data_IF_627225303430
#
_entry.id   IF_627225303430
#
_cell.length_a   1.000
_cell.length_b   1.000
_cell.length_c   1.000
_cell.angle_alpha   90.00
_cell.angle_beta   90.00
_cell.angle_gamma   90.00
#
_symmetry.space_group_name_H-M   'P 1'
#
loop_
_entity.id
_entity.type
_entity.pdbx_description
1 polymer ?
#
# COMPACT_ATOMS: atom_id res chain seq x y z
N UNK A 1 4.97 -51.86 -37.76
CA UNK A 1 5.42 -50.86 -37.14
C UNK A 1 3.97 -49.78 -37.70
N UNK A 2 3.47 -49.87 -37.02
CA UNK A 2 2.04 -48.90 -37.37
C UNK A 2 1.28 -48.68 -35.72
N UNK A 3 1.76 -48.22 -34.61
CA UNK A 3 0.90 -47.80 -33.53
C UNK A 3 1.44 -46.24 -32.93
N UNK A 4 3.19 -46.02 -33.86
CA UNK A 4 3.91 -44.73 -33.41
C UNK A 4 3.15 -43.43 -33.73
N UNK A 5 2.41 -43.59 -34.72
CA UNK A 5 1.82 -42.27 -35.52
C UNK A 5 0.38 -41.65 -33.95
N UNK A 6 -0.36 -42.00 -33.81
CA UNK A 6 -1.22 -41.01 -32.78
C UNK A 6 -0.53 -40.42 -32.16
N UNK A 7 0.95 -41.02 -31.01
CA UNK A 7 1.35 -40.41 -30.11
C UNK A 7 1.73 -38.73 -30.75
N UNK A 8 2.39 -39.05 -31.61
CA UNK A 8 2.91 -37.70 -32.24
C UNK A 8 1.91 -36.39 -32.59
N UNK A 9 0.46 -37.17 -33.14
CA UNK A 9 -0.50 -35.86 -33.69
C UNK A 9 -0.72 -35.48 -32.15
N UNK A 10 -0.62 -35.64 -30.90
CA UNK A 10 -0.90 -34.77 -29.71
C UNK A 10 0.15 -34.16 -29.40
N UNK A 11 0.81 -33.80 -30.17
CA UNK A 11 2.07 -32.71 -29.41
C UNK A 11 2.13 -31.29 -30.68
N UNK A 12 1.10 -31.34 -31.45
CA UNK A 12 0.71 -30.44 -32.72
C UNK A 12 -0.22 -29.88 -32.42
N UNK A 13 -1.04 -29.81 -31.57
CA UNK A 13 -2.44 -28.72 -31.62
C UNK A 13 -2.56 -28.39 -30.09
N UNK A 14 -1.68 -27.05 -29.89
CA UNK A 14 -1.53 -26.26 -28.82
C UNK A 14 -0.96 -25.08 -28.86
N UNK A 15 -1.04 -24.25 -29.98
CA UNK A 15 -1.00 -22.76 -29.70
C UNK A 15 -2.13 -21.87 -29.14
N UNK A 16 -2.42 -22.69 -28.05
CA UNK A 16 -3.46 -21.34 -27.12
C UNK A 16 -2.71 -20.16 -27.00
N UNK A 17 -3.20 -19.40 -27.70
CA UNK A 17 -2.90 -17.80 -27.41
C UNK A 17 -2.78 -17.36 -25.73
N UNK A 18 -3.58 -17.94 -24.92
CA UNK A 18 -3.19 -18.13 -23.74
C UNK A 18 -2.61 -18.55 -22.68
N UNK A 19 -1.39 -19.56 -23.14
CA UNK A 19 -0.63 -20.05 -22.40
C UNK A 19 0.55 -18.81 -21.95
N UNK A 20 0.98 -17.97 -22.26
CA UNK A 20 1.60 -16.25 -21.79
C UNK A 20 0.71 -16.40 -20.04
N UNK A 21 -1.26 -16.02 -20.69
CA UNK A 21 -1.56 -15.78 -19.38
C UNK A 21 -1.78 -16.59 -18.18
N UNK A 22 -1.79 -18.10 -18.48
CA UNK A 22 -2.07 -19.68 -17.98
C UNK A 22 -0.02 -19.25 -17.17
N UNK A 23 0.72 -19.01 -17.86
CA UNK A 23 2.12 -19.09 -17.45
C UNK A 23 2.07 -18.02 -16.18
N UNK A 24 1.32 -16.39 -16.55
CA UNK A 24 1.24 -15.22 -15.94
C UNK A 24 0.58 -15.64 -14.52
N UNK A 25 -0.58 -16.21 -14.38
CA UNK A 25 -1.34 -16.90 -13.38
C UNK A 25 -0.62 -17.93 -12.23
N UNK A 26 -0.10 -18.58 -13.27
CA UNK A 26 0.50 -19.64 -11.97
C UNK A 26 2.05 -19.22 -11.27
N UNK A 27 3.04 -17.99 -12.16
CA UNK A 27 3.51 -17.29 -11.54
C UNK A 27 3.20 -16.51 -10.39
N UNK A 28 1.84 -16.11 -10.95
CA UNK A 28 1.01 -15.33 -9.79
C UNK A 28 0.78 -15.71 -8.71
N UNK A 29 0.12 -17.32 -8.50
CA UNK A 29 -0.24 -17.92 -7.64
C UNK A 29 0.95 -18.43 -6.61
N UNK A 30 2.46 -18.54 -7.25
CA UNK A 30 2.94 -19.38 -6.68
C UNK A 30 4.14 -18.52 -6.60
N UNK A 31 4.61 -17.47 -6.69
CA UNK A 31 5.63 -16.33 -6.54
C UNK A 31 4.78 -15.11 -6.08
N UNK A 32 3.74 -14.44 -6.18
CA UNK A 32 2.92 -13.24 -5.85
C UNK A 32 3.51 -12.23 -7.03
N UNK A 33 3.23 -11.09 -7.19
CA UNK A 33 3.06 -9.82 -7.80
C UNK A 33 4.54 -9.55 -7.54
N UNK A 34 5.23 -8.87 -8.65
CA UNK A 34 6.34 -7.89 -8.47
C UNK A 34 6.70 -7.09 -8.06
N UNK A 35 7.22 -6.05 -7.32
CA UNK A 35 7.29 -4.95 -6.46
C UNK A 35 7.55 -4.00 -7.56
N UNK A 36 6.54 -2.39 -7.41
CA UNK A 36 6.40 -1.60 -8.63
C UNK A 36 7.80 -0.78 -8.13
N UNK A 37 8.69 -1.08 -9.36
CA UNK A 37 9.95 -0.08 -9.28
C UNK A 37 9.77 0.72 -10.26
N UNK A 38 9.81 2.25 -10.18
CA UNK A 38 9.80 3.03 -10.78
C UNK A 38 11.29 3.83 -10.15
N UNK A 39 11.91 4.50 -11.71
CA UNK A 39 13.10 4.72 -11.91
C UNK A 39 13.21 6.29 -11.28
N UNK A 40 14.46 6.87 -10.93
CA UNK A 40 14.89 7.95 -10.04
C UNK A 40 14.27 9.28 -11.15
N UNK A 41 14.43 9.01 -12.20
CA UNK A 41 14.31 10.17 -13.89
C UNK A 41 13.02 9.83 -13.99
N UNK A 42 12.01 8.88 -13.78
CA UNK A 42 11.16 8.68 -13.76
C UNK A 42 10.17 9.29 -12.66
N UNK A 43 11.01 9.40 -11.72
CA UNK A 43 9.87 9.97 -10.31
C UNK A 43 9.75 12.15 -10.39
N UNK A 44 11.56 12.15 -11.09
CA UNK A 44 11.67 13.47 -11.19
C UNK A 44 10.91 14.16 -12.61
N UNK A 45 10.64 13.01 -13.23
CA UNK A 45 9.35 13.51 -13.91
C UNK A 45 7.78 13.95 -13.97
N UNK A 46 7.81 13.30 -13.09
CA UNK A 46 6.09 13.01 -11.97
C UNK A 46 6.06 14.83 -11.67
N UNK A 47 4.85 15.31 -12.35
CA UNK A 47 4.41 17.01 -11.95
C UNK A 47 3.53 17.06 -10.72
N UNK A 48 3.56 16.02 -10.03
CA UNK A 48 3.05 15.20 -8.97
C UNK A 48 4.04 14.36 -7.67
N UNK A 49 3.78 15.11 -6.45
CA UNK A 49 4.07 14.39 -5.13
C UNK A 49 3.92 12.59 -5.55
N UNK A 50 4.79 11.83 -5.13
CA UNK A 50 4.49 10.27 -5.27
C UNK A 50 5.14 9.77 -4.00
N UNK A 51 4.90 8.71 -3.92
CA UNK A 51 5.15 7.81 -2.58
C UNK A 51 4.85 6.35 -3.00
N UNK A 52 5.54 5.69 -1.94
CA UNK A 52 5.77 4.01 -2.15
C UNK A 52 4.86 3.56 -1.07
N UNK A 53 3.81 2.94 -1.03
CA UNK A 53 2.90 1.96 -0.33
C UNK A 53 3.66 0.84 -0.25
N UNK A 54 3.45 -0.08 0.92
CA UNK A 54 3.47 -1.11 1.43
C UNK A 54 2.68 -1.42 2.25
N UNK A 55 1.49 -2.36 2.20
CA UNK A 55 0.40 -3.26 3.12
C UNK A 55 0.82 -3.87 3.82
N UNK A 56 1.47 -4.67 5.13
CA UNK A 56 1.69 -6.12 5.42
C UNK A 56 2.80 -6.49 4.37
N UNK A 57 2.48 -7.76 4.18
CA UNK A 57 3.32 -8.86 2.89
C UNK A 57 3.17 -8.55 1.56
N UNK A 58 2.30 -7.84 1.55
CA UNK A 58 1.90 -7.48 0.04
C UNK A 58 2.68 -6.79 -1.14
N UNK A 59 3.44 -6.82 -1.67
CA UNK A 59 3.72 -5.82 -2.94
C UNK A 59 3.79 -4.58 -3.03
N UNK A 60 5.12 -3.60 -2.70
CA UNK A 60 5.12 -1.93 -2.68
C UNK A 60 4.38 -1.35 -4.17
N UNK A 61 3.53 -0.72 -3.66
CA UNK A 61 2.84 0.27 -4.67
C UNK A 61 3.45 1.69 -4.98
N UNK A 62 3.57 2.17 -5.95
CA UNK A 62 3.47 3.37 -6.33
C UNK A 62 2.15 3.92 -6.10
N UNK A 63 2.13 5.24 -5.47
CA UNK A 63 1.42 6.02 -5.28
C UNK A 63 1.50 7.55 -5.55
N UNK A 64 0.29 8.51 -6.13
CA UNK A 64 0.42 9.74 -6.51
C UNK A 64 -0.32 10.61 -5.35
N UNK A 65 -0.36 11.86 -5.11
CA UNK A 65 -1.13 12.72 -4.39
C UNK A 65 -1.77 13.21 -4.81
N UNK A 66 -3.17 12.66 -5.18
CA UNK A 66 -4.76 13.46 -6.24
C UNK A 66 -4.97 14.60 -5.55
N UNK A 67 -5.40 14.73 -4.30
CA UNK A 67 -5.63 16.06 -3.57
C UNK A 67 -4.87 16.31 -2.13
N UNK A 68 -4.98 17.45 -1.85
CA UNK A 68 -4.01 17.97 -0.70
C UNK A 68 -5.57 19.11 -0.12
N UNK A 69 -6.33 18.33 1.04
CA UNK A 69 -7.34 19.74 1.01
C UNK A 69 -7.93 19.32 2.70
N UNK A 70 -8.39 20.02 3.44
CA UNK A 70 -8.85 20.30 4.69
C UNK A 70 -7.70 19.81 5.59
N UNK A 71 -6.52 19.93 5.53
CA UNK A 71 -5.34 19.64 6.23
C UNK A 71 -4.58 17.46 6.11
N UNK A 72 -5.72 17.19 4.57
CA UNK A 72 -5.50 15.76 4.66
C UNK A 72 -4.80 15.80 2.90
N UNK A 73 -4.18 14.53 2.94
CA UNK A 73 -3.57 14.09 1.67
C UNK A 73 -3.82 12.68 1.39
N UNK A 74 -4.80 13.03 0.07
CA UNK A 74 -5.47 11.84 -0.44
C UNK A 74 -4.20 11.26 -2.13
N UNK A 75 -3.96 10.02 -1.09
CA UNK A 75 -3.11 9.24 -1.90
C UNK A 75 -3.72 7.77 -2.73
N UNK A 76 -3.82 7.96 -4.29
CA UNK A 76 -4.15 7.16 -5.01
C UNK A 76 -3.22 6.31 -5.58
N UNK A 77 -3.40 4.64 -5.99
CA UNK A 77 -2.57 3.72 -6.42
C UNK A 77 -3.30 3.14 -8.18
N UNK A 78 -2.41 2.65 -8.73
CA UNK A 78 -2.85 2.55 -10.41
C UNK A 78 -4.62 1.56 -9.94
N UNK A 79 -4.25 0.86 -8.83
CA UNK A 79 -5.58 0.49 -8.50
C UNK A 79 -6.75 0.77 -8.17
N UNK A 80 -6.42 2.12 -8.01
CA UNK A 80 -7.59 3.17 -7.22
C UNK A 80 -7.80 3.17 -5.81
N UNK A 81 -7.09 2.40 -4.86
CA UNK A 81 -7.31 2.16 -3.99
C UNK A 81 -6.38 3.57 -3.31
N UNK A 82 -7.30 4.26 -2.34
CA UNK A 82 -7.22 5.32 -1.62
C UNK A 82 -6.46 4.99 -0.08
N UNK A 83 -5.57 5.89 0.29
CA UNK A 83 -4.84 6.24 1.44
C UNK A 83 -5.25 7.61 1.67
N UNK A 84 -5.47 8.23 2.73
CA UNK A 84 -6.19 9.17 3.61
C UNK A 84 -4.62 9.69 4.13
N UNK A 85 -3.86 10.78 4.20
CA UNK A 85 -3.06 10.93 5.89
C UNK A 85 -3.65 12.33 6.23
N UNK A 86 -3.66 12.55 7.82
CA UNK A 86 -3.43 13.69 8.05
C UNK A 86 -2.38 14.03 8.95
N UNK A 87 -1.53 14.99 8.69
CA UNK A 87 -0.48 15.15 9.73
C UNK A 87 0.52 14.14 9.72
N UNK A 88 1.04 13.37 8.54
CA UNK A 88 1.81 12.08 8.85
C UNK A 88 0.96 10.78 9.11
N UNK A 89 -0.31 11.08 9.71
CA UNK A 89 -1.14 10.06 10.21
C UNK A 89 -2.16 9.20 8.98
N UNK A 90 -1.72 8.19 9.30
CA UNK A 90 -3.45 7.65 8.34
C UNK A 90 -4.10 7.34 8.90
N UNK A 91 -5.63 8.21 8.25
CA UNK A 91 -7.07 8.58 9.25
C UNK A 91 -7.60 7.75 8.64
N UNK A 92 -7.73 7.79 7.15
CA UNK A 92 -8.70 6.68 5.87
C UNK A 92 -8.38 5.74 5.08
N UNK A 93 -8.32 5.04 5.09
CA UNK A 93 -8.00 3.91 3.68
C UNK A 93 -9.37 3.61 2.75
N UNK A 94 -9.40 2.84 1.90
CA UNK A 94 -10.38 2.48 0.66
C UNK A 94 -9.52 1.62 -0.29
N UNK A 95 -10.39 0.40 -0.39
CA UNK A 95 -9.89 -0.43 -1.03
C UNK A 95 -9.02 -1.71 -0.99
N UNK A 96 -8.30 -1.54 0.43
CA UNK A 96 -7.53 -2.37 0.98
C UNK A 96 -8.33 -3.98 1.44
N UNK A 97 -9.95 -4.12 1.62
CA UNK A 97 -10.35 -4.94 2.43
C UNK A 97 -10.84 -4.49 4.14
N UNK A 98 -9.68 -4.63 4.72
CA UNK A 98 -9.56 -4.32 6.23
C UNK A 98 -9.43 -2.58 6.35
N UNK A 99 -10.03 -1.67 5.75
CA UNK A 99 -10.53 -0.23 5.70
C UNK A 99 -10.49 0.27 7.08
N UNK A 100 -9.68 1.27 7.04
CA UNK A 100 -9.63 2.64 8.03
C UNK A 100 -10.94 3.00 8.15
N UNK A 101 -12.13 3.76 8.23
CA UNK A 101 -13.37 4.08 8.11
C UNK A 101 -12.85 5.69 8.98
N UNK A 102 -12.48 5.98 9.89
CA UNK A 102 -12.06 6.74 10.78
C UNK A 102 -10.90 6.67 11.37
N UNK A 103 -10.17 7.63 12.19
CA UNK A 103 -9.53 8.09 13.32
C UNK A 103 -9.82 9.11 13.67
N UNK A 104 -10.09 9.06 15.29
CA UNK A 104 -10.70 10.59 15.84
C UNK A 104 -9.35 10.72 17.16
N UNK A 105 -8.72 11.71 17.40
CA UNK A 105 -8.04 11.86 18.26
C UNK A 105 -8.63 12.20 19.98
N UNK A 106 -8.29 11.16 20.49
CA UNK A 106 -9.10 11.68 22.39
C UNK A 106 -7.84 12.81 22.52
N UNK A 107 -6.69 12.40 22.70
CA UNK A 107 -5.98 13.50 23.17
C UNK A 107 -4.82 13.94 21.71
N UNK A 108 -3.80 15.15 21.87
CA UNK A 108 -3.74 15.85 20.66
C UNK A 108 -2.43 14.63 19.95
N UNK A 109 -2.75 14.64 18.69
CA UNK A 109 -1.83 13.81 17.94
C UNK A 109 -0.15 14.55 18.11
N UNK A 110 0.82 13.55 18.25
CA UNK A 110 2.34 13.71 18.68
C UNK A 110 2.70 14.01 17.48
N UNK A 111 2.21 13.37 16.47
CA UNK A 111 2.99 13.77 14.69
C UNK A 111 2.50 15.50 13.94
N UNK A 112 1.24 15.86 14.83
CA UNK A 112 0.97 16.67 14.44
C UNK A 112 1.55 18.42 15.00
N UNK A 113 2.39 17.73 16.13
CA UNK A 113 2.99 18.97 16.90
C UNK A 113 4.79 18.72 16.54
N UNK A 114 4.95 17.55 15.81
CA UNK A 114 6.16 17.36 15.54
C UNK A 114 6.65 16.38 16.31
N UNK A 115 7.73 15.60 16.28
CA UNK A 115 8.26 14.06 17.45
C UNK A 115 9.57 14.68 17.93
N UNK A 116 10.35 15.65 16.82
CA UNK A 116 11.57 16.25 17.53
C UNK A 116 11.40 17.64 18.07
N UNK A 117 10.44 18.20 18.53
CA UNK A 117 10.20 19.35 19.07
C UNK A 117 10.06 18.72 20.59
N UNK A 118 10.10 19.59 21.79
CA UNK A 118 10.44 19.03 22.98
C UNK A 118 9.43 18.98 23.73
N UNK A 119 8.33 19.95 23.18
CA UNK A 119 7.05 19.98 23.19
C UNK A 119 6.04 19.32 22.91
N UNK A 120 6.12 17.88 21.97
CA UNK A 120 5.80 16.77 21.85
C UNK A 120 5.08 16.11 23.07
N UNK A 121 4.09 15.67 22.65
CA UNK A 121 3.87 14.59 24.08
C UNK A 121 4.09 13.17 23.32
N UNK A 122 4.55 12.61 24.13
CA UNK A 122 5.16 10.88 24.12
C UNK A 122 4.10 9.87 23.79
N UNK A 123 2.34 10.12 24.57
CA UNK A 123 1.55 9.65 24.76
C UNK A 123 0.70 9.81 23.72
N UNK A 124 -0.10 8.94 22.72
CA UNK A 124 -1.08 9.10 21.81
C UNK A 124 -2.24 7.99 22.24
N UNK A 125 -3.29 8.67 22.82
CA UNK A 125 -4.80 8.00 22.71
C UNK A 125 -5.75 7.92 21.90
N UNK A 126 -6.21 8.06 20.90
CA UNK A 126 -7.30 8.02 19.76
C UNK A 126 -8.23 6.50 19.92
N UNK A 127 -9.15 6.85 18.52
CA UNK A 127 -9.95 6.18 18.41
C UNK A 127 -10.08 5.41 17.48
N UNK A 128 -10.35 4.68 16.86
CA UNK A 128 -10.24 4.12 15.00
C UNK A 128 -11.26 2.83 15.00
N UNK A 129 -12.04 3.35 13.60
CA UNK A 129 -13.43 2.54 13.23
C UNK A 129 -12.71 1.81 11.78
N UNK A 130 -13.17 0.38 11.73
CA UNK A 130 -13.00 0.22 10.48
C UNK A 130 -14.05 -0.78 10.13
N UNK A 131 -13.79 -0.10 8.28
CA UNK A 131 -15.19 -0.18 7.65
C UNK A 131 -16.32 -1.73 7.88
N UNK A 132 -15.01 -2.81 7.97
CA UNK A 132 -15.70 -4.04 7.84
C UNK A 132 -16.09 -4.96 9.42
N UNK A 133 -15.71 -3.87 10.29
CA UNK A 133 -16.64 -4.64 11.58
C UNK A 133 -17.76 -3.73 11.82
N UNK A 134 -18.28 -4.60 12.31
CA UNK A 134 -19.96 -3.97 12.80
C UNK A 134 -19.86 -3.41 14.41
N UNK A 135 -19.16 -3.48 14.64
CA UNK A 135 -18.51 -2.85 16.42
C UNK A 135 -17.62 -1.66 16.27
N UNK A 136 -18.58 -0.40 16.88
CA UNK A 136 -17.80 0.94 16.76
C UNK A 136 -16.47 0.90 17.32
N UNK A 137 -15.87 2.28 17.34
CA UNK A 137 -14.53 2.75 17.67
C UNK A 137 -13.94 1.97 18.84
N UNK A 138 -12.63 1.76 18.38
CA UNK A 138 -11.60 0.36 19.48
C UNK A 138 -10.81 1.42 19.87
N UNK A 139 -10.72 1.93 20.93
CA UNK A 139 -9.58 2.56 21.88
C UNK A 139 -8.30 2.00 21.33
N UNK A 140 -7.68 3.25 21.04
CA UNK A 140 -6.02 2.56 20.52
C UNK A 140 -4.93 3.89 21.41
N UNK A 141 -4.22 3.16 22.43
CA UNK A 141 -3.26 3.59 22.59
C UNK A 141 -1.54 3.69 21.90
N UNK A 142 -0.88 4.47 22.16
CA UNK A 142 0.82 4.28 21.58
C UNK A 142 1.61 5.52 22.58
N UNK A 143 2.74 5.12 22.56
CA UNK A 143 3.66 5.29 23.52
C UNK A 143 4.84 5.39 22.20
N UNK A 144 5.30 6.75 21.88
CA UNK A 144 7.10 7.15 20.95
C UNK A 144 7.95 7.41 21.71
N UNK A 145 9.09 6.84 21.03
CA UNK A 145 10.40 6.27 21.94
C UNK A 145 11.19 7.26 20.90
N UNK A 146 12.42 8.15 21.23
CA UNK A 146 13.49 8.68 20.75
C UNK A 146 14.37 7.21 19.95
N UNK A 147 14.33 6.58 19.12
CA UNK A 147 15.38 5.91 18.51
C UNK A 147 16.79 6.11 18.38
N UNK A 148 17.35 7.80 18.22
CA UNK A 148 18.49 8.39 17.64
C UNK A 148 18.07 9.15 16.26
N UNK A 149 19.24 9.50 15.77
CA UNK A 149 19.23 9.59 14.15
C UNK A 149 19.61 8.66 12.99
N UNK A 150 18.95 8.39 12.05
CA UNK A 150 19.05 7.87 10.78
C UNK A 150 19.17 8.61 9.97
N UNK A 151 20.10 8.30 8.65
CA UNK A 151 20.27 8.85 7.19
C UNK A 151 19.12 7.39 5.96
N UNK A 152 18.08 8.36 5.91
CA UNK A 152 17.38 7.56 4.51
C UNK A 152 17.65 8.14 3.48
N UNK A 153 17.94 7.31 2.00
CA UNK A 153 18.59 7.41 1.10
C UNK A 153 16.72 7.20 0.38
N UNK A 154 16.30 7.80 -0.13
CA UNK A 154 15.45 7.91 -1.04
C UNK A 154 15.71 8.17 -2.84
N UNK A 155 14.57 7.40 -3.62
CA UNK A 155 14.77 7.77 -4.70
C UNK A 155 14.85 9.29 -5.17
#
# INVERSE_FOLDING_TARGET
ALILLPLFSLALTGCSRNMDALQKTAKLAIWGTDDVQVSAEQVEKTPYASAYLKMGDASQAFVVLAFAENNQLKWIGADRNLLVMQQGRIVKTQGFGEDIANVINVTPDPLAVGLLKPSAPMHWQGKMAWSQVQRGDYAVESVFQARGKETVTTL
#
